data_IF_853723465815
#
_entry.id   IF_853723465815
#
_cell.length_a   1.000
_cell.length_b   1.000
_cell.length_c   1.000
_cell.angle_alpha   90.00
_cell.angle_beta   90.00
_cell.angle_gamma   90.00
#
_symmetry.space_group_name_H-M   'P 1'
#
loop_
_entity.id
_entity.type
_entity.pdbx_description
1 polymer ?
#
# COMPACT_ATOMS: atom_id res chain seq x y z
N UNK A 1 -14.33 3.21 -9.19
CA UNK A 1 -13.15 3.12 -10.16
C UNK A 1 -13.11 1.30 -10.57
N UNK A 2 -12.42 0.99 -11.66
CA UNK A 2 -12.92 -0.83 -12.04
C UNK A 2 -11.93 -1.08 -11.06
N UNK A 3 -12.28 -2.51 -10.83
CA UNK A 3 -11.66 -3.67 -9.88
C UNK A 3 -10.41 -3.76 -10.68
N UNK A 4 -10.24 -3.69 -12.00
CA UNK A 4 -9.22 -4.05 -13.07
C UNK A 4 -7.91 -2.79 -12.82
N UNK A 5 -9.03 -1.52 -12.61
CA UNK A 5 -7.55 -0.21 -12.30
C UNK A 5 -7.02 -0.36 -11.10
N UNK A 6 -7.50 -1.28 -9.83
CA UNK A 6 -7.59 -1.75 -8.64
C UNK A 6 -6.39 -2.36 -8.40
N UNK A 7 -6.24 -3.54 -8.97
CA UNK A 7 -4.94 -4.18 -9.56
C UNK A 7 -4.01 -4.01 -10.23
N UNK A 8 -3.64 -3.33 -11.34
CA UNK A 8 -2.37 -2.98 -11.83
C UNK A 8 -2.17 -1.48 -11.09
N UNK A 9 -3.05 -0.91 -10.16
CA UNK A 9 -2.42 0.49 -9.34
C UNK A 9 -1.57 -0.18 -7.82
N UNK A 10 -1.90 -1.80 -7.80
CA UNK A 10 -1.85 -2.44 -6.47
C UNK A 10 -0.39 -3.17 -6.88
N UNK A 11 -0.35 -3.28 -8.64
CA UNK A 11 0.59 -4.00 -9.01
C UNK A 11 1.80 -2.62 -9.22
N UNK A 12 1.57 -1.89 -9.39
CA UNK A 12 2.60 -0.81 -9.75
C UNK A 12 3.19 -0.83 -8.25
N UNK A 13 2.52 -0.59 -6.95
CA UNK A 13 2.55 -0.01 -5.71
C UNK A 13 3.59 -1.37 -5.45
N UNK A 14 3.27 -2.63 -5.53
CA UNK A 14 3.84 -3.70 -4.83
C UNK A 14 4.03 -4.65 -6.22
N UNK A 15 5.09 -4.60 -7.15
CA UNK A 15 5.27 -5.82 -7.78
C UNK A 15 4.80 -7.01 -7.19
N UNK A 16 5.59 -7.44 -6.08
CA UNK A 16 5.98 -8.91 -5.52
C UNK A 16 4.62 -9.45 -4.84
N UNK A 17 3.37 -8.43 -4.52
CA UNK A 17 2.19 -8.99 -3.80
C UNK A 17 1.41 -9.25 -4.71
N UNK A 18 0.85 -10.56 -4.33
CA UNK A 18 -0.76 -11.32 -4.70
C UNK A 18 -1.60 -10.87 -4.05
N UNK A 19 -2.78 -11.04 -4.85
CA UNK A 19 -4.25 -10.85 -4.30
C UNK A 19 -4.65 -11.55 -4.97
N UNK A 20 -6.02 -11.86 -4.27
CA UNK A 20 -6.91 -13.48 -4.49
C UNK A 20 -8.59 -12.61 -4.56
N UNK A 21 -8.91 -13.61 -5.76
CA UNK A 21 -10.09 -13.27 -6.25
C UNK A 21 -11.53 -13.12 -5.17
N UNK A 22 -10.98 -13.15 -4.02
CA UNK A 22 -11.79 -13.64 -2.96
C UNK A 22 -11.73 -12.11 -1.67
N UNK A 23 -10.93 -11.23 -2.05
CA UNK A 23 -9.84 -9.76 -1.39
C UNK A 23 -11.22 -9.20 -2.41
N UNK A 24 -12.21 -8.12 -1.16
CA UNK A 24 -12.66 -6.87 -1.63
C UNK A 24 -11.84 -6.07 -2.01
N UNK A 25 -11.63 -4.81 -2.51
CA UNK A 25 -11.55 -3.52 -3.27
C UNK A 25 -10.79 -3.08 -1.75
N UNK A 26 -11.39 -3.35 -0.32
CA UNK A 26 -11.34 -2.98 0.77
C UNK A 26 -9.75 -3.50 1.13
N UNK A 27 -9.87 -4.66 1.14
CA UNK A 27 -8.61 -5.74 1.91
C UNK A 27 -6.90 -5.78 0.79
N UNK A 28 -7.03 -5.04 -0.27
CA UNK A 28 -6.26 -4.84 -1.27
C UNK A 28 -5.51 -3.80 -0.68
N UNK A 29 -6.46 -2.57 -0.81
CA UNK A 29 -5.83 -1.21 -0.41
C UNK A 29 -5.50 -1.58 1.42
N UNK A 30 -6.45 -1.54 1.99
CA UNK A 30 -5.90 -1.83 3.80
C UNK A 30 -4.10 -2.88 3.23
N UNK A 31 -3.98 -3.75 2.75
CA UNK A 31 -2.76 -4.54 3.04
C UNK A 31 -1.81 -3.77 2.43
N UNK A 32 -2.14 -3.25 1.62
CA UNK A 32 -0.91 -1.90 0.60
C UNK A 32 -0.65 -1.16 2.00
N UNK A 33 -1.42 -0.19 2.30
CA UNK A 33 -1.30 0.93 3.05
C UNK A 33 -0.55 0.29 4.51
N UNK A 34 -1.05 -0.80 5.25
CA UNK A 34 -0.54 -1.35 5.83
C UNK A 34 1.38 -2.05 5.84
N UNK A 35 1.49 -2.43 4.83
CA UNK A 35 2.47 -2.45 4.13
C UNK A 35 3.11 -1.35 4.05
N UNK A 36 3.35 -0.49 3.75
CA UNK A 36 3.46 1.08 3.61
C UNK A 36 3.84 1.67 4.92
N UNK A 37 2.89 2.02 5.67
CA UNK A 37 3.13 2.28 6.97
C UNK A 37 3.41 1.64 7.98
N UNK A 38 2.97 0.57 8.15
CA UNK A 38 3.34 -0.01 9.07
C UNK A 38 2.39 -0.54 10.27
N UNK A 39 2.51 -1.07 11.03
CA UNK A 39 1.46 -1.62 12.37
C UNK A 39 0.94 -0.66 12.75
N UNK A 40 1.81 0.60 13.09
CA UNK A 40 1.61 1.96 13.41
C UNK A 40 1.05 3.00 12.93
N UNK A 41 0.46 2.32 11.61
CA UNK A 41 -0.10 4.01 10.55
C UNK A 41 -1.42 4.49 11.73
N UNK A 42 -0.83 5.38 12.35
CA UNK A 42 -1.68 6.62 12.90
C UNK A 42 -3.39 6.25 12.49
N UNK A 43 -3.57 6.18 11.36
CA UNK A 43 -5.19 5.72 10.44
C UNK A 43 -6.22 5.07 11.09
N UNK A 44 -7.00 4.66 10.97
CA UNK A 44 -8.03 3.85 11.39
C UNK A 44 -8.64 3.00 9.88
N UNK A 45 -7.69 1.34 9.47
CA UNK A 45 -7.49 0.86 8.74
C UNK A 45 -9.43 -0.28 8.49
N UNK A 46 -10.10 0.09 9.32
CA UNK A 46 -11.38 -0.14 9.02
C UNK A 46 -12.16 0.87 8.34
N UNK A 47 -11.95 2.13 8.24
CA UNK A 47 -12.82 2.92 7.63
C UNK A 47 -11.94 3.27 6.12
N UNK A 48 -13.22 2.36 5.12
CA UNK A 48 -12.40 2.01 3.65
C UNK A 48 -12.72 3.71 3.15
N UNK A 49 -13.18 5.05 3.33
CA UNK A 49 -12.56 5.89 3.51
C UNK A 49 -11.25 6.41 3.49
N UNK A 50 -10.91 6.22 4.73
CA UNK A 50 -9.21 7.00 5.40
C UNK A 50 -8.19 5.79 4.26
N UNK A 51 -8.45 4.69 4.13
CA UNK A 51 -7.69 3.50 3.59
C UNK A 51 -7.69 4.13 1.93
N UNK A 52 -8.86 4.31 1.59
CA UNK A 52 -8.97 4.93 0.30
C UNK A 52 -7.98 5.66 0.18
N UNK A 53 -8.41 7.16 0.83
CA UNK A 53 -7.73 8.37 0.72
C UNK A 53 -5.47 8.40 1.17
N UNK A 54 -5.75 7.03 1.66
CA UNK A 54 -3.88 7.05 2.19
C UNK A 54 -3.63 5.94 1.00
N UNK A 55 -4.51 5.06 0.18
CA UNK A 55 -4.13 4.42 -0.38
C UNK A 55 -3.42 5.40 -2.06
N UNK A 56 -4.88 6.62 -2.40
CA UNK A 56 -4.31 7.32 -3.59
C UNK A 56 -3.55 8.33 -3.12
N UNK A 57 -2.99 8.78 -1.71
CA UNK A 57 -1.86 9.36 -1.19
C UNK A 57 -0.24 8.24 -1.70
N UNK A 58 -0.19 7.25 -1.52
CA UNK A 58 0.39 6.28 -2.02
C UNK A 58 1.20 6.37 -3.73
N UNK A 59 -0.28 6.16 -4.61
CA UNK A 59 0.26 6.39 -5.73
C UNK A 59 0.64 7.80 -6.37
N UNK A 60 -0.04 8.97 -5.42
CA UNK A 60 0.64 10.40 -6.25
C UNK A 60 2.14 10.42 -5.46
N UNK A 61 2.64 9.66 -4.48
CA UNK A 61 4.12 9.37 -4.20
C UNK A 61 5.01 8.97 -5.08
N UNK A 62 4.55 8.33 -5.85
CA UNK A 62 5.07 7.21 -6.59
C UNK A 62 6.29 5.94 -5.82
N UNK A 63 5.61 5.69 -4.64
CA UNK A 63 6.61 5.11 -3.62
C UNK A 63 5.88 3.42 -3.74
N UNK A 64 7.04 2.40 -4.21
CA UNK A 64 6.90 0.90 -4.22
C UNK A 64 7.20 0.49 -3.18
N UNK A 65 6.12 -0.19 -2.70
CA UNK A 65 6.49 -1.05 -1.51
C UNK A 65 6.89 -2.49 -1.93
N UNK A 66 8.59 -2.16 -1.54
CA UNK A 66 9.11 -3.54 -1.50
C UNK A 66 8.64 -4.70 -0.60
N UNK A 67 8.98 -6.20 -1.02
CA UNK A 67 8.69 -7.29 0.23
C UNK A 67 10.22 -7.18 0.78
N UNK A 68 11.07 -6.54 0.65
CA UNK A 68 12.03 -6.89 0.99
C UNK A 68 12.76 -6.12 2.32
N UNK A 69 13.46 -6.55 3.21
CA UNK A 69 13.93 -6.15 4.72
C UNK A 69 14.49 -4.83 4.65
N UNK A 70 13.79 -4.13 5.46
CA UNK A 70 14.08 -2.89 5.93
C UNK A 70 15.84 -2.30 6.02
N UNK A 71 16.66 -2.79 5.08
CA UNK A 71 18.25 -2.28 5.11
C UNK A 71 18.07 -1.83 3.44
N UNK A 72 17.07 -2.01 2.74
CA UNK A 72 17.98 -1.40 1.56
C UNK A 72 16.90 -0.34 1.11
N UNK A 73 16.74 0.37 1.64
CA UNK A 73 15.60 1.59 1.39
C UNK A 73 16.80 3.04 1.52
N UNK A 74 16.65 3.14 0.04
CA UNK A 74 17.72 4.82 -0.31
C UNK A 74 17.55 5.72 0.83
N UNK A 75 16.34 6.31 1.06
CA UNK A 75 15.43 6.81 2.11
C UNK A 75 15.75 6.84 3.67
N UNK A 76 16.36 5.89 4.02
CA UNK A 76 16.29 5.49 5.53
C UNK A 76 17.58 6.26 5.73
N UNK A 77 18.64 6.75 5.45
CA UNK A 77 19.96 7.22 5.99
C UNK A 77 19.50 8.74 6.19
N UNK A 78 18.66 9.17 6.59
CA UNK A 78 18.30 10.40 7.43
C UNK A 78 17.75 10.95 8.40
N UNK A 79 18.01 9.92 9.49
CA UNK A 79 17.51 10.26 10.79
C UNK A 79 18.99 9.37 11.44
N UNK A 80 19.92 10.00 11.32
CA UNK A 80 21.35 10.00 12.89
C UNK A 80 21.75 11.37 13.51
#
# INVERSE_FOLDING_TARGET
MSRTKLLLDAHQLAPDAFFTDDQTDHEIRRSLVLAFMGPEAGIDLDSEAMVARAFDSMLRTGVTVDGGTRSSRPHAQLLH
#
